data_IF_710250870646
#
_entry.id   IF_710250870646
#
_cell.length_a   1.000
_cell.length_b   1.000
_cell.length_c   1.000
_cell.angle_alpha   90.00
_cell.angle_beta   90.00
_cell.angle_gamma   90.00
#
_symmetry.space_group_name_H-M   'P 1'
#
loop_
_entity.id
_entity.type
_entity.pdbx_description
1 polymer ?
#
# COMPACT_ATOMS: atom_id res chain seq x y z
N UNK A 1 29.96 0.04 -13.42
CA UNK A 1 29.82 0.90 -12.02
C UNK A 1 28.43 1.39 -12.01
N UNK A 2 27.31 0.16 -11.84
CA UNK A 2 25.96 0.08 -12.14
C UNK A 2 25.18 0.94 -10.47
N UNK A 3 24.96 2.33 -10.58
CA UNK A 3 24.18 2.80 -10.14
C UNK A 3 22.75 3.12 -10.14
N UNK A 4 21.76 3.12 -9.34
CA UNK A 4 20.82 2.29 -8.51
C UNK A 4 19.67 2.55 -9.11
N UNK A 5 18.81 1.02 -9.67
CA UNK A 5 17.61 1.08 -10.00
C UNK A 5 16.79 1.29 -8.84
N UNK A 6 16.57 1.02 -7.63
CA UNK A 6 15.99 1.07 -6.82
C UNK A 6 15.49 2.59 -6.70
N UNK A 7 16.18 3.86 -6.34
CA UNK A 7 14.72 4.98 -6.07
C UNK A 7 14.42 5.63 -7.83
N UNK A 8 14.59 4.85 -8.33
CA UNK A 8 13.53 4.73 -9.89
C UNK A 8 12.76 4.30 -10.03
N UNK A 9 13.04 3.05 -9.30
CA UNK A 9 11.29 2.05 -9.67
C UNK A 9 10.50 2.74 -8.63
N UNK A 10 10.98 3.34 -7.67
CA UNK A 10 9.88 3.30 -6.14
C UNK A 10 8.96 4.42 -7.19
N UNK A 11 10.18 5.40 -7.37
CA UNK A 11 9.17 6.89 -8.25
C UNK A 11 8.52 6.19 -9.52
N UNK A 12 8.80 5.64 -9.89
CA UNK A 12 7.48 5.04 -10.79
C UNK A 12 6.06 4.39 -10.35
N UNK A 13 6.36 3.22 -9.47
CA UNK A 13 5.95 2.32 -8.95
C UNK A 13 4.73 3.32 -7.94
N UNK A 14 5.19 4.48 -7.45
CA UNK A 14 4.69 5.51 -6.68
C UNK A 14 3.29 5.89 -7.66
N UNK A 15 3.77 6.99 -8.87
CA UNK A 15 3.05 7.25 -9.25
C UNK A 15 2.29 6.38 -10.31
N UNK A 16 2.19 5.24 -10.40
CA UNK A 16 1.80 4.54 -10.96
C UNK A 16 0.49 4.49 -10.16
N UNK A 17 0.96 4.03 -9.23
CA UNK A 17 0.36 2.83 -8.02
C UNK A 17 -1.10 4.36 -7.42
N UNK A 18 -0.21 5.91 -7.38
CA UNK A 18 -1.38 7.07 -7.22
C UNK A 18 -2.14 7.59 -8.48
N UNK A 19 -1.82 7.19 -9.64
CA UNK A 19 -2.71 7.46 -10.54
C UNK A 19 -3.86 6.64 -10.66
N UNK A 20 -3.73 5.31 -10.41
CA UNK A 20 -4.41 3.81 -10.07
C UNK A 20 -5.43 4.28 -9.05
N UNK A 21 -4.63 4.25 -8.33
CA UNK A 21 -5.58 5.10 -7.02
C UNK A 21 -6.77 6.16 -7.23
N UNK A 22 -6.32 7.48 -7.74
CA UNK A 22 -7.34 8.12 -7.71
C UNK A 22 -7.93 8.01 -8.70
N UNK A 23 -8.16 7.33 -9.58
CA UNK A 23 -8.84 6.77 -10.90
C UNK A 23 -8.30 7.66 -11.95
N UNK A 24 -7.16 8.51 -12.28
CA UNK A 24 -6.19 9.42 -13.14
C UNK A 24 -6.18 7.97 -14.63
N UNK A 25 -5.56 6.50 -13.76
CA UNK A 25 -5.52 5.47 -14.90
C UNK A 25 -7.12 4.53 -14.02
N UNK A 26 -8.33 4.64 -14.59
CA UNK A 26 -8.73 3.78 -14.22
C UNK A 26 -9.00 2.51 -14.67
N UNK A 27 -9.82 2.20 -14.00
CA UNK A 27 -9.95 0.19 -13.66
C UNK A 27 -10.73 0.07 -15.73
N UNK A 28 -9.74 -1.02 -16.10
CA UNK A 28 -10.13 -1.00 -17.62
C UNK A 28 -9.15 -0.50 -18.50
N UNK A 29 -8.54 1.00 -17.98
CA UNK A 29 -7.40 1.26 -18.92
C UNK A 29 -6.46 0.54 -19.36
N UNK A 30 -6.06 0.73 -20.45
CA UNK A 30 -4.63 0.02 -21.80
C UNK A 30 -3.75 1.05 -21.53
N UNK A 31 -2.72 0.53 -20.99
CA UNK A 31 -1.37 0.96 -21.86
C UNK A 31 -0.18 0.16 -21.53
N UNK A 32 0.89 0.21 -22.56
CA UNK A 32 2.21 -0.73 -23.18
C UNK A 32 3.21 -0.06 -22.07
N UNK A 33 4.64 -1.29 -22.12
CA UNK A 33 5.48 -0.81 -21.50
C UNK A 33 5.94 0.37 -22.69
N UNK A 34 6.22 0.60 -23.83
CA UNK A 34 6.45 1.65 -24.25
C UNK A 34 5.93 3.14 -23.47
N UNK A 35 4.69 3.10 -23.83
CA UNK A 35 4.38 4.33 -23.15
C UNK A 35 4.74 4.48 -21.65
N UNK A 36 4.96 3.39 -20.84
CA UNK A 36 6.14 3.78 -19.61
C UNK A 36 7.40 4.64 -19.86
N UNK A 37 7.44 3.78 -20.45
CA UNK A 37 8.89 3.99 -20.96
C UNK A 37 9.63 5.66 -21.48
N UNK A 38 8.46 5.82 -22.11
CA UNK A 38 8.24 7.23 -22.57
C UNK A 38 7.88 8.30 -21.63
N UNK A 39 7.30 7.89 -21.05
CA UNK A 39 6.10 8.43 -19.89
C UNK A 39 7.59 8.62 -18.74
N UNK A 40 7.83 7.86 -18.11
CA UNK A 40 9.27 8.13 -17.38
C UNK A 40 10.66 8.18 -17.61
N UNK A 41 10.83 8.57 -19.07
CA UNK A 41 12.22 8.30 -19.29
C UNK A 41 13.02 6.86 -19.08
N UNK A 42 12.51 5.52 -18.56
CA UNK A 42 13.12 4.58 -18.07
C UNK A 42 13.15 3.54 -18.80
N UNK A 43 14.52 2.38 -18.57
CA UNK A 43 14.91 1.27 -19.63
C UNK A 43 13.40 0.78 -19.79
N UNK A 44 13.25 -0.28 -20.19
CA UNK A 44 12.40 -1.55 -20.63
C UNK A 44 12.75 -2.62 -19.38
N UNK A 45 13.26 -2.45 -18.62
CA UNK A 45 14.02 -3.53 -17.42
C UNK A 45 13.06 -2.78 -16.42
N UNK A 46 12.89 -1.77 -16.10
CA UNK A 46 12.42 -0.78 -14.87
C UNK A 46 11.04 -0.68 -15.51
N UNK A 47 10.37 -0.33 -16.39
CA UNK A 47 9.23 -0.48 -16.70
C UNK A 47 8.52 -2.72 -16.75
N UNK A 48 8.92 -3.13 -16.91
CA UNK A 48 8.97 -4.40 -16.33
C UNK A 48 8.91 -4.64 -14.88
N UNK A 49 9.62 -4.33 -14.06
CA UNK A 49 10.23 -4.53 -12.89
C UNK A 49 8.63 -3.76 -11.97
N UNK A 50 8.94 -2.63 -12.62
CA UNK A 50 7.52 -1.98 -11.70
C UNK A 50 5.86 -2.51 -12.24
N UNK A 51 5.81 -3.31 -13.35
CA UNK A 51 4.67 -3.95 -14.03
C UNK A 51 4.46 -4.87 -12.75
N UNK A 52 5.62 -5.78 -13.00
CA UNK A 52 5.84 -7.24 -12.25
C UNK A 52 5.21 -7.03 -10.77
N UNK A 53 5.54 -5.70 -10.14
CA UNK A 53 5.44 -5.54 -8.69
C UNK A 53 3.32 -4.76 -8.57
N UNK A 54 3.14 -3.94 -9.84
CA UNK A 54 1.76 -3.70 -9.73
C UNK A 54 1.20 -5.02 -10.06
N UNK A 55 1.17 -6.13 -10.95
CA UNK A 55 1.04 -7.12 -11.01
C UNK A 55 0.23 -7.94 -9.60
N UNK A 56 1.80 -8.11 -8.95
CA UNK A 56 2.01 -8.51 -7.62
C UNK A 56 0.96 -7.86 -5.94
N UNK A 57 0.20 -6.85 -6.46
CA UNK A 57 -0.04 -6.00 -5.91
C UNK A 57 -2.26 -6.29 -6.36
N UNK A 58 -2.00 -7.01 -7.40
CA UNK A 58 -3.57 -7.34 -8.43
C UNK A 58 -4.02 -6.04 -8.86
N UNK A 59 -3.26 -5.22 -8.94
CA UNK A 59 -3.21 -4.01 -9.77
C UNK A 59 -3.58 -3.76 -11.48
N UNK A 60 -2.90 -4.21 -11.73
CA UNK A 60 -2.89 -4.45 -13.63
C UNK A 60 -2.61 -6.12 -13.55
N UNK A 61 -3.01 -6.21 -14.94
CA UNK A 61 -2.90 -7.80 -15.45
C UNK A 61 -1.89 -7.81 -17.25
N UNK A 62 -0.89 -8.39 -16.88
CA UNK A 62 -0.57 -8.37 -18.75
C UNK A 62 -1.03 -9.28 -19.66
N UNK A 63 -0.90 -9.23 -20.74
CA UNK A 63 -1.37 -9.61 -21.85
C UNK A 63 -0.39 -9.90 -23.11
N UNK A 64 -0.12 -10.54 -24.03
CA UNK A 64 0.75 -10.02 -25.30
C UNK A 64 -0.01 -9.93 -26.51
N UNK A 65 -1.34 -10.22 -25.90
CA UNK A 65 -2.15 -9.46 -27.37
C UNK A 65 -2.96 -7.37 -26.54
N UNK A 66 -2.99 -7.39 -25.74
CA UNK A 66 -3.59 -6.76 -25.06
C UNK A 66 -2.75 -5.84 -24.75
N UNK A 67 -1.85 -6.08 -23.77
CA UNK A 67 -0.80 -5.14 -23.32
C UNK A 67 -1.03 -5.03 -21.88
N UNK A 68 -0.68 -3.96 -20.99
CA UNK A 68 -1.22 -3.89 -19.67
C UNK A 68 -2.81 -3.32 -19.68
N UNK A 69 -3.23 -3.96 -18.45
CA UNK A 69 -4.86 -3.27 -18.49
C UNK A 69 -4.56 -3.34 -16.84
N UNK A 70 -5.68 -2.15 -16.30
CA UNK A 70 -5.79 -1.91 -14.76
C UNK A 70 -7.03 -2.46 -14.13
N UNK A 71 -6.68 -3.37 -13.75
CA UNK A 71 -7.67 -4.10 -12.95
C UNK A 71 -8.61 -3.36 -11.57
N UNK A 72 -9.69 -3.89 -11.36
CA UNK A 72 -10.83 -3.48 -10.45
C UNK A 72 -10.45 -3.53 -8.87
N UNK A 73 -10.38 -2.88 -7.75
CA UNK A 73 -10.18 -2.79 -7.02
C UNK A 73 -10.47 -3.94 -5.77
N UNK A 74 -11.52 -4.59 -6.34
CA UNK A 74 -11.94 -6.02 -6.06
C UNK A 74 -10.87 -7.48 -5.95
N UNK A 75 -9.41 -6.87 -7.18
CA UNK A 75 -8.26 -7.69 -7.49
C UNK A 75 -7.72 -7.34 -6.26
N UNK A 76 -7.70 -6.17 -5.95
CA UNK A 76 -6.24 -5.29 -5.20
C UNK A 76 -5.97 -6.37 -4.06
N UNK A 77 -4.32 -6.01 -3.56
CA UNK A 77 -4.35 -6.53 -2.11
C UNK A 77 -4.16 -5.06 -1.19
N UNK A 78 -5.45 -5.45 -1.23
CA UNK A 78 -5.97 -3.84 -0.43
C UNK A 78 -5.51 -3.63 1.08
N UNK A 79 -5.11 -4.86 1.75
CA UNK A 79 -4.02 -4.45 3.28
C UNK A 79 -2.61 -4.24 2.60
N UNK A 80 -2.07 -4.21 1.91
CA UNK A 80 -0.92 -4.00 1.29
C UNK A 80 0.04 -2.83 1.79
N UNK A 81 1.18 -2.44 2.96
CA UNK A 81 0.95 -1.54 2.93
C UNK A 81 1.48 -0.28 1.52
N UNK A 82 1.68 -0.71 0.31
CA UNK A 82 2.24 0.34 -0.49
C UNK A 82 0.72 0.85 -1.32
N UNK A 83 -0.44 -0.19 -1.04
CA UNK A 83 -1.77 0.21 -1.42
C UNK A 83 -2.30 1.22 -0.54
N UNK A 84 -2.17 0.84 0.85
CA UNK A 84 -2.58 1.69 2.08
C UNK A 84 -2.33 2.75 1.41
N UNK A 85 -0.86 3.36 1.51
CA UNK A 85 0.25 4.08 1.77
C UNK A 85 -0.73 5.26 0.62
N UNK A 86 -0.52 4.58 -0.93
CA UNK A 86 -1.36 5.52 -1.99
C UNK A 86 -2.92 6.12 -1.61
N UNK A 87 -3.66 4.98 -1.11
CA UNK A 87 -4.91 5.43 -0.96
C UNK A 87 -5.03 6.07 0.18
N UNK A 88 -4.48 6.29 1.26
CA UNK A 88 -4.29 7.27 1.99
C UNK A 88 -3.98 8.72 1.93
N UNK A 89 -2.92 8.59 0.60
CA UNK A 89 -2.40 9.86 0.11
C UNK A 89 -3.49 10.48 -1.08
N UNK A 90 -4.53 9.85 -1.36
CA UNK A 90 -5.25 10.19 -2.37
C UNK A 90 -6.66 10.49 -1.75
N UNK A 91 -7.02 12.22 -1.83
CA UNK A 91 -8.07 12.81 -1.36
C UNK A 91 -9.67 11.56 -1.79
N UNK A 92 -9.75 11.13 -3.13
CA UNK A 92 -10.35 10.47 -3.44
C UNK A 92 -10.85 8.88 -2.72
N UNK A 93 -10.12 8.18 -2.32
CA UNK A 93 -9.65 7.01 -1.64
C UNK A 93 -9.58 6.97 -0.04
N UNK A 94 -9.24 8.11 0.71
CA UNK A 94 -8.52 8.26 1.93
C UNK A 94 -9.63 8.07 2.91
N UNK A 95 -10.50 8.45 2.74
CA UNK A 95 -12.13 8.15 3.99
C UNK A 95 -12.47 6.67 3.85
N UNK A 96 -12.48 6.14 2.48
CA UNK A 96 -13.12 4.83 2.40
C UNK A 96 -11.91 3.78 3.00
N UNK A 97 -10.24 4.22 2.52
CA UNK A 97 -9.11 3.35 3.13
C UNK A 97 -9.41 3.39 4.75
N UNK A 98 -9.73 4.85 5.30
CA UNK A 98 -9.89 4.77 6.82
C UNK A 98 -10.74 3.76 7.14
N UNK A 99 -11.76 4.13 6.93
CA UNK A 99 -12.50 2.94 7.49
C UNK A 99 -12.69 1.73 7.23
N UNK A 100 -12.16 1.16 6.09
CA UNK A 100 -11.47 -0.58 6.08
C UNK A 100 -10.40 -1.19 6.92
N UNK A 101 -9.25 0.16 7.27
CA UNK A 101 -8.34 -0.19 8.30
C UNK A 101 -9.35 -0.04 9.63
N UNK A 102 -9.90 0.92 9.99
CA UNK A 102 -11.00 0.49 11.47
C UNK A 102 -11.79 -0.87 11.28
N UNK A 103 -12.41 -0.95 10.13
CA UNK A 103 -13.82 -1.97 10.34
C UNK A 103 -12.10 -3.60 10.75
N UNK A 104 -11.17 -3.07 9.81
CA UNK A 104 -10.60 -4.44 10.47
C UNK A 104 -9.85 -4.68 11.92
N UNK A 105 -9.26 -3.80 11.89
CA UNK A 105 -8.67 -3.41 13.44
C UNK A 105 -10.08 -3.67 14.25
N UNK A 106 -11.37 -3.27 14.39
CA UNK A 106 -12.05 -3.67 15.58
C UNK A 106 -12.63 -5.18 15.30
N UNK A 107 -12.54 -6.12 13.93
CA UNK A 107 -12.61 -6.89 13.99
C UNK A 107 -11.33 -8.19 14.60
N UNK A 108 -10.13 -7.53 14.36
CA UNK A 108 -8.73 -8.30 15.08
C UNK A 108 -8.13 -8.10 16.58
N UNK A 109 -7.87 -6.71 16.79
CA UNK A 109 -7.60 -5.84 18.18
C UNK A 109 -8.00 -6.67 19.21
N UNK A 110 -9.06 -6.54 19.45
CA UNK A 110 -10.17 -7.50 20.19
C UNK A 110 -9.57 -8.75 20.93
N UNK A 111 -9.79 -9.45 19.81
CA UNK A 111 -9.02 -11.03 19.67
C UNK A 111 -7.54 -11.30 19.97
N UNK A 112 -6.85 -10.64 19.46
CA UNK A 112 -5.55 -10.64 19.71
C UNK A 112 -5.05 -9.97 21.22
N UNK A 113 -5.94 -9.01 21.52
CA UNK A 113 -5.22 -8.39 22.85
C UNK A 113 -6.00 -10.13 23.77
N UNK A 114 -7.47 -10.59 23.57
CA UNK A 114 -7.31 -11.75 24.37
C UNK A 114 -6.74 -12.43 24.47
N UNK A 115 -5.48 -12.64 23.31
CA UNK A 115 -4.90 -13.71 23.24
C UNK A 115 -3.64 -13.83 24.16
N UNK A 116 -3.33 -12.53 23.44
CA UNK A 116 -1.72 -11.74 24.28
C UNK A 116 -1.98 -11.69 25.94
N UNK A 117 -3.12 -11.57 26.45
CA UNK A 117 -3.65 -12.07 27.86
C UNK A 117 -3.23 -13.18 28.30
N UNK A 118 -3.39 -13.97 27.86
CA UNK A 118 -3.74 -15.73 27.99
C UNK A 118 -2.23 -16.07 27.73
N UNK A 119 -1.59 -15.58 26.90
CA UNK A 119 -0.38 -16.75 25.96
C UNK A 119 0.82 -15.94 26.20
N UNK A 120 1.05 -14.27 26.56
CA UNK A 120 2.12 -13.43 26.53
C UNK A 120 2.70 -13.80 27.68
N UNK A 121 4.46 -13.54 27.82
CA UNK A 121 5.52 -13.53 28.57
C UNK A 121 5.13 -11.71 29.50
N UNK A 122 4.94 -12.18 30.91
CA UNK A 122 5.09 -11.20 31.80
C UNK A 122 5.82 -9.82 31.33
N UNK A 123 6.77 -10.07 30.99
CA UNK A 123 7.79 -9.25 30.38
C UNK A 123 6.93 -8.18 28.83
N UNK A 124 6.17 -9.14 28.01
CA UNK A 124 5.35 -8.70 26.81
C UNK A 124 4.60 -8.33 27.28
N UNK A 125 3.83 -8.69 28.10
CA UNK A 125 2.34 -8.29 28.88
C UNK A 125 2.95 -6.50 29.81
N UNK A 126 3.78 -6.43 30.52
CA UNK A 126 4.53 -4.80 30.49
C UNK A 126 4.80 -4.44 29.55
N UNK A 127 5.82 -4.55 28.55
CA UNK A 127 5.60 -3.99 27.27
C UNK A 127 4.53 -3.06 26.34
N UNK A 128 3.33 -4.40 26.77
CA UNK A 128 2.04 -3.87 26.32
C UNK A 128 1.26 -3.03 26.27
N UNK A 129 1.32 -2.99 28.03
CA UNK A 129 0.61 -1.97 28.45
C UNK A 129 1.32 -0.46 28.37
N UNK A 130 2.78 -0.65 28.78
CA UNK A 130 3.46 0.29 28.67
C UNK A 130 3.07 0.91 26.98
N UNK A 131 3.30 0.53 25.92
CA UNK A 131 2.85 1.24 24.54
C UNK A 131 1.14 1.73 24.76
N UNK A 132 0.78 0.90 25.31
CA UNK A 132 -0.66 1.04 25.39
C UNK A 132 -1.20 2.61 25.84
N UNK A 133 -0.51 2.64 27.31
CA UNK A 133 -0.75 3.72 27.94
C UNK A 133 0.25 5.36 27.03
N UNK A 134 1.19 4.99 26.39
CA UNK A 134 1.76 6.09 24.88
C UNK A 134 0.58 6.28 23.91
N UNK A 135 -0.13 5.28 23.17
CA UNK A 135 -1.13 5.59 22.31
C UNK A 135 -2.23 6.40 22.65
N UNK A 136 -2.61 6.44 24.33
CA UNK A 136 -3.85 7.25 25.33
C UNK A 136 -3.46 8.56 25.31
N UNK A 137 -2.20 9.27 25.51
CA UNK A 137 -1.56 10.10 25.46
C UNK A 137 -1.31 11.38 24.06
N UNK A 138 -1.58 10.40 23.37
CA UNK A 138 -1.17 10.70 21.82
C UNK A 138 -2.38 10.99 21.40
N UNK A 139 -3.10 13.14 21.37
CA UNK A 139 -4.01 13.17 20.50
C UNK A 139 -3.88 12.86 19.06
N UNK A 140 -5.11 12.79 18.72
CA UNK A 140 -6.07 11.58 17.66
C UNK A 140 -5.79 12.40 16.44
N UNK A 141 -4.93 13.81 16.34
CA UNK A 141 -4.21 14.90 15.27
C UNK A 141 -3.42 13.90 14.13
N UNK A 142 -2.72 12.49 14.61
CA UNK A 142 -1.88 12.46 13.43
C UNK A 142 -2.16 10.74 13.51
N UNK A 143 -3.00 10.47 12.79
CA UNK A 143 -3.41 9.01 12.27
C UNK A 143 -2.21 8.79 10.98
N UNK A 144 -1.86 9.94 10.41
CA UNK A 144 -1.17 9.21 9.07
C UNK A 144 0.64 9.38 9.79
N UNK A 145 0.68 9.49 11.07
CA UNK A 145 2.20 9.34 10.77
C UNK A 145 2.53 8.15 11.71
N UNK A 146 2.09 7.46 12.55
CA UNK A 146 1.70 6.76 13.04
C UNK A 146 2.03 5.14 12.03
N UNK A 147 1.69 5.10 11.11
CA UNK A 147 1.78 4.15 10.01
C UNK A 147 2.99 4.16 9.80
N UNK A 148 4.10 5.36 9.50
CA UNK A 148 5.52 5.61 9.08
C UNK A 148 6.26 5.23 9.32
N UNK A 149 6.09 4.85 11.46
CA UNK A 149 6.86 4.71 12.50
C UNK A 149 6.94 3.39 12.63
N UNK A 150 5.93 2.57 12.35
CA UNK A 150 5.72 0.89 12.36
C UNK A 150 5.97 -0.01 11.64
N UNK A 151 6.79 0.37 10.31
CA UNK A 151 6.94 -0.33 9.28
C UNK A 151 8.97 -0.04 9.31
#
# INVERSE_FOLDING_TARGET
>A
MTEPSTPLLSTVLDALGTDIVSGALPAGERFTLNDLCERFGISRTVAREAMRALEQLGMVSSSRRVGITVLPISEWAVYDPAIISWRLGSEKARDSQRTSLNDLRLAIEPVAAGLAAQHASPEDKEEILELAQRLQVTPTRRVGEHLATDL
#
